data_IF_950688725875
#
_entry.id   IF_950688725875
#
_cell.length_a   1.000
_cell.length_b   1.000
_cell.length_c   1.000
_cell.angle_alpha   90.00
_cell.angle_beta   90.00
_cell.angle_gamma   90.00
#
_symmetry.space_group_name_H-M   'P 1'
#
loop_
_entity.id
_entity.type
_entity.pdbx_description
1 polymer ?
#
# COMPACT_ATOMS: atom_id res chain seq x y z
N UNK A 1 -6.28 8.16 12.84
CA UNK A 1 -5.78 7.43 12.40
C UNK A 1 -6.52 7.27 11.02
N UNK A 2 -5.70 7.09 9.51
CA UNK A 2 -7.19 6.34 8.47
C UNK A 2 -7.08 4.47 8.73
N UNK A 3 -7.59 4.18 7.90
CA UNK A 3 -8.40 2.56 8.12
C UNK A 3 -7.16 1.90 7.46
N UNK A 4 -6.06 2.47 7.00
CA UNK A 4 -4.89 1.87 6.58
C UNK A 4 -4.17 1.66 7.50
N UNK A 5 -3.90 2.75 8.24
CA UNK A 5 -2.99 2.98 9.58
C UNK A 5 -3.54 2.22 10.73
N UNK A 6 -5.17 2.13 10.94
CA UNK A 6 -5.33 1.20 11.88
C UNK A 6 -5.18 -0.49 11.23
N UNK A 7 -5.32 -0.85 10.50
CA UNK A 7 -5.22 -2.28 9.83
C UNK A 7 -3.65 -2.68 9.99
N UNK A 8 -2.70 -1.62 9.84
CA UNK A 8 -1.10 -1.80 9.95
C UNK A 8 -0.86 -2.20 11.75
N UNK A 9 -1.65 -1.01 12.55
CA UNK A 9 -1.64 -1.62 13.94
C UNK A 9 -1.60 -2.41 14.75
N UNK A 10 -2.74 -3.26 13.53
CA UNK A 10 -3.58 -4.59 14.04
C UNK A 10 -2.58 -5.65 13.38
N UNK A 11 -1.74 -5.25 12.50
CA UNK A 11 -0.64 -6.46 11.94
C UNK A 11 -1.15 -6.92 10.66
N UNK A 12 -2.20 -6.09 10.09
CA UNK A 12 -2.46 -6.29 8.56
C UNK A 12 -2.22 -5.21 7.44
N UNK A 13 -1.45 -6.68 7.24
CA UNK A 13 -0.65 -5.15 5.25
C UNK A 13 -2.19 -5.72 4.58
N UNK A 14 -3.00 -5.08 4.34
CA UNK A 14 -3.86 -5.09 3.36
C UNK A 14 -3.32 -4.15 1.94
N UNK A 15 -3.94 -4.92 1.11
CA UNK A 15 -3.88 -3.91 -0.57
C UNK A 15 -5.49 -3.60 -1.22
N UNK A 16 -5.32 -2.77 -1.83
CA UNK A 16 -6.31 -2.29 -2.63
C UNK A 16 -6.87 -2.66 -4.32
N UNK A 17 -7.87 -3.45 -4.48
CA UNK A 17 -7.67 -3.37 -5.91
C UNK A 17 -8.79 -2.67 -5.90
N UNK A 18 -9.41 -1.94 -7.37
CA UNK A 18 -10.39 -1.59 -8.45
C UNK A 18 -11.32 -2.41 -8.39
N UNK A 19 -12.13 -2.36 -7.92
CA UNK A 19 -13.49 -3.58 -8.47
C UNK A 19 -13.58 -3.58 -10.01
N UNK A 20 -13.63 -2.21 -10.83
CA UNK A 20 -13.69 -2.04 -11.82
C UNK A 20 -12.59 -2.45 -12.76
N UNK A 21 -11.23 -1.62 -12.83
CA UNK A 21 -10.38 -1.18 -13.52
C UNK A 21 -8.94 -2.62 -13.26
N UNK A 22 -9.22 -3.35 -12.09
CA UNK A 22 -9.05 -4.62 -11.92
C UNK A 22 -7.25 -4.00 -11.36
N UNK A 23 -6.96 -2.43 -11.38
CA UNK A 23 -5.59 -2.06 -10.84
C UNK A 23 -5.17 -1.82 -9.40
N UNK A 24 -4.26 -2.33 -9.21
CA UNK A 24 -3.78 -2.40 -7.79
C UNK A 24 -4.00 -0.93 -7.23
N UNK A 25 -4.43 0.12 -6.22
CA UNK A 25 -4.60 1.03 -5.65
C UNK A 25 -3.55 1.40 -4.63
N UNK A 26 -2.62 1.88 -4.22
CA UNK A 26 -1.32 2.31 -3.42
C UNK A 26 -1.13 3.68 -3.33
N UNK A 27 -1.64 3.81 -2.07
CA UNK A 27 -1.84 3.64 -0.84
C UNK A 27 -3.19 2.80 -0.81
N UNK A 28 -3.72 1.90 0.21
CA UNK A 28 -5.44 1.49 0.35
C UNK A 28 -6.23 2.96 0.45
N UNK A 29 -7.36 2.55 -0.65
CA UNK A 29 -7.87 3.44 -0.75
C UNK A 29 -9.40 2.99 -0.69
N UNK A 30 -10.25 3.77 -0.84
CA UNK A 30 -11.99 3.43 -1.05
C UNK A 30 -12.26 3.31 -2.06
N UNK A 31 -11.35 4.69 -2.96
CA UNK A 31 -11.75 5.23 -4.41
C UNK A 31 -10.35 4.51 -5.28
N UNK A 32 -10.45 4.06 -6.70
CA UNK A 32 -9.88 4.17 -7.35
C UNK A 32 -9.17 5.48 -7.74
N UNK A 33 -8.10 5.57 -7.57
CA UNK A 33 -7.31 7.10 -8.29
C UNK A 33 -7.65 7.16 -10.22
N UNK A 34 -7.63 6.15 -10.86
CA UNK A 34 -7.81 6.45 -12.38
C UNK A 34 -9.28 5.93 -12.81
N UNK A 35 -10.44 5.21 -12.05
CA UNK A 35 -11.68 5.14 -13.02
C UNK A 35 -12.23 5.96 -11.96
N UNK A 36 -12.12 6.18 -10.46
CA UNK A 36 -12.76 7.37 -9.28
C UNK A 36 -14.26 5.43 -9.43
N UNK A 37 -14.05 4.32 -9.58
CA UNK A 37 -14.81 3.23 -9.09
C UNK A 37 -14.50 3.11 -7.55
N UNK A 38 -15.51 2.05 -6.68
CA UNK A 38 -14.68 1.89 -5.33
C UNK A 38 -13.40 0.16 -5.74
N UNK A 39 -13.18 0.21 -4.31
CA UNK A 39 -11.89 -0.71 -4.74
C UNK A 39 -12.14 -1.91 -3.35
N UNK A 40 -11.89 -3.39 -3.97
CA UNK A 40 -12.10 -4.05 -2.70
C UNK A 40 -10.50 -4.38 -2.03
N UNK A 41 -10.94 -4.13 -0.44
CA UNK A 41 -9.78 -4.23 0.35
C UNK A 41 -9.40 -5.90 0.43
N UNK A 42 -8.04 -6.23 0.96
CA UNK A 42 -8.04 -7.63 0.69
C UNK A 42 -6.40 -7.65 1.67
N UNK A 43 -5.91 -8.95 2.43
CA UNK A 43 -5.00 -9.46 3.02
C UNK A 43 -4.00 -9.24 1.87
N UNK A 44 -2.93 -9.07 1.97
CA UNK A 44 -2.05 -9.81 1.21
C UNK A 44 -0.96 -10.80 1.25
N UNK A 45 -0.22 -11.34 1.00
CA UNK A 45 0.42 -12.89 1.09
C UNK A 45 1.58 -12.57 1.92
N UNK A 46 1.40 -10.83 2.43
CA UNK A 46 2.91 -10.53 3.43
C UNK A 46 4.31 -11.28 2.79
N UNK A 47 4.07 -11.59 1.12
CA UNK A 47 5.28 -12.20 0.54
C UNK A 47 6.04 -11.12 -0.39
N UNK A 48 7.30 -10.82 -0.74
CA UNK A 48 7.38 -10.14 -1.89
C UNK A 48 9.17 -10.08 -2.18
N UNK A 49 9.05 -9.11 -3.55
CA UNK A 49 10.22 -9.36 -4.10
C UNK A 49 10.85 -7.72 -3.92
N UNK A 50 12.08 -7.67 -3.82
CA UNK A 50 12.82 -5.99 -3.88
C UNK A 50 13.37 -6.01 -4.97
N UNK A 51 12.51 -4.94 -5.74
CA UNK A 51 12.29 -4.60 -7.28
C UNK A 51 13.58 -3.39 -7.58
N UNK A 52 13.46 -2.52 -6.39
CA UNK A 52 14.67 -1.75 -5.84
C UNK A 52 14.76 -0.95 -5.08
N UNK A 53 16.22 -0.55 -4.45
CA UNK A 53 16.20 -0.19 -3.59
C UNK A 53 17.29 0.90 -3.29
N UNK A 54 17.14 2.03 -2.68
CA UNK A 54 18.29 3.01 -2.32
C UNK A 54 18.00 3.23 -0.77
N UNK A 55 19.59 3.85 -0.56
CA UNK A 55 20.78 3.86 0.87
C UNK A 55 20.81 5.18 1.02
N UNK A 56 20.19 6.18 1.62
CA UNK A 56 20.99 7.20 2.43
C UNK A 56 21.56 6.81 3.60
N UNK A 57 23.28 7.63 2.84
CA UNK A 57 24.20 7.64 3.62
C UNK A 57 24.17 8.82 4.37
N UNK A 58 23.90 8.70 6.01
CA UNK A 58 24.31 10.19 6.56
C UNK A 58 25.78 10.57 7.18
N UNK A 59 26.36 11.17 6.11
CA UNK A 59 27.20 11.96 5.91
C UNK A 59 27.57 12.01 7.67
N UNK A 60 27.51 12.03 8.75
CA UNK A 60 27.88 12.79 9.88
C UNK A 60 29.89 13.02 9.71
N UNK A 61 30.02 14.77 9.54
CA UNK A 61 31.17 15.46 9.61
C UNK A 61 30.88 15.32 11.12
N UNK A 62 31.97 14.60 12.05
CA UNK A 62 32.26 15.20 13.23
C UNK A 62 33.63 16.08 13.35
#
# INVERSE_FOLDING_TARGET
MNKFETELLNGNFVISNCINCKQVVWPPSNYCNICHNETKWSNSKQVGKIIEFSKKMISTFV
#
